data_IF_166471040163
#
_entry.id   IF_166471040163
#
_cell.length_a   1.000
_cell.length_b   1.000
_cell.length_c   1.000
_cell.angle_alpha   90.00
_cell.angle_beta   90.00
_cell.angle_gamma   90.00
#
_symmetry.space_group_name_H-M   'P 1'
#
loop_
_entity.id
_entity.type
_entity.pdbx_description
1 polymer ?
#
# COMPACT_ATOMS: atom_id res chain seq x y z
N UNK A 1 27.60 24.05 -3.80
CA UNK A 1 27.31 23.07 -4.67
C UNK A 1 25.87 23.13 -4.27
N UNK A 2 25.13 23.76 -5.53
CA UNK A 2 23.79 24.54 -5.32
C UNK A 2 22.79 23.21 -4.74
N UNK A 3 21.85 23.72 -4.07
CA UNK A 3 20.90 22.64 -3.66
C UNK A 3 19.64 22.86 -4.92
N UNK A 4 19.38 21.44 -5.24
CA UNK A 4 18.45 21.03 -5.75
C UNK A 4 17.41 21.04 -5.39
N UNK A 5 16.61 21.74 -4.80
CA UNK A 5 15.01 21.71 -4.31
C UNK A 5 14.37 21.76 -5.93
N UNK A 6 14.19 20.77 -6.10
CA UNK A 6 13.23 20.38 -7.44
C UNK A 6 12.20 20.43 -7.23
N UNK A 7 11.75 22.16 -7.37
CA UNK A 7 10.78 22.49 -7.41
C UNK A 7 9.17 21.85 -7.91
N UNK A 8 8.66 21.31 -7.45
CA UNK A 8 7.45 20.05 -8.38
C UNK A 8 6.93 21.40 -9.58
N UNK A 9 6.35 20.69 -10.77
CA UNK A 9 5.47 22.02 -11.17
C UNK A 9 4.54 22.50 -10.67
N UNK A 10 4.75 23.91 -10.61
CA UNK A 10 3.83 25.04 -9.62
C UNK A 10 2.29 24.46 -8.95
N UNK A 11 1.58 23.56 -10.04
CA UNK A 11 0.32 22.55 -9.99
C UNK A 11 0.11 21.35 -9.04
N UNK A 12 1.84 20.82 -8.68
CA UNK A 12 1.71 19.32 -8.42
C UNK A 12 2.32 19.57 -6.85
N UNK A 13 2.51 20.79 -6.11
CA UNK A 13 2.67 20.85 -4.35
C UNK A 13 1.81 19.96 -3.82
N UNK A 14 2.35 19.60 -3.00
CA UNK A 14 1.97 18.84 -2.04
C UNK A 14 2.43 18.80 -0.39
N UNK A 15 1.59 19.31 1.05
CA UNK A 15 1.86 19.64 1.85
C UNK A 15 2.55 18.62 2.62
N UNK A 16 3.67 18.28 2.90
CA UNK A 16 3.79 17.28 3.99
C UNK A 16 3.14 17.13 5.51
N UNK A 17 2.32 16.78 6.00
CA UNK A 17 2.21 16.64 7.32
C UNK A 17 3.29 16.54 8.33
N UNK A 18 3.96 16.74 9.23
CA UNK A 18 4.92 16.81 9.75
C UNK A 18 4.91 15.56 10.88
N UNK A 19 4.17 15.05 10.91
CA UNK A 19 3.74 14.04 11.99
C UNK A 19 3.18 12.93 11.15
N UNK A 20 3.44 11.55 12.01
CA UNK A 20 2.85 10.35 11.51
C UNK A 20 3.62 9.73 11.04
N UNK A 21 5.08 9.80 10.76
CA UNK A 21 5.68 8.97 9.54
C UNK A 21 6.22 7.69 9.64
N UNK A 22 5.73 6.89 9.14
CA UNK A 22 6.07 5.32 9.24
C UNK A 22 6.95 4.96 8.27
N UNK A 23 8.16 4.52 8.70
CA UNK A 23 9.43 3.53 7.74
C UNK A 23 9.48 2.03 8.17
N UNK A 24 8.94 1.67 7.05
CA UNK A 24 9.28 0.16 6.62
C UNK A 24 10.66 0.02 6.17
N UNK A 25 11.35 -1.37 6.25
CA UNK A 25 12.03 -2.04 5.27
C UNK A 25 12.42 -1.43 4.50
N UNK A 26 11.46 -1.58 3.43
CA UNK A 26 11.56 -0.66 2.13
C UNK A 26 11.15 0.74 1.73
N UNK A 27 10.43 1.75 2.32
CA UNK A 27 9.96 2.81 1.74
C UNK A 27 9.68 3.32 3.46
N UNK A 28 9.87 4.94 3.38
CA UNK A 28 8.95 5.30 4.52
C UNK A 28 7.92 6.27 3.81
N UNK A 29 7.05 5.86 4.39
CA UNK A 29 5.42 6.65 4.58
C UNK A 29 5.33 8.07 5.11
N UNK A 30 4.68 9.44 4.64
CA UNK A 30 4.36 9.98 4.62
C UNK A 30 2.96 10.67 4.65
N UNK A 31 1.88 10.99 5.43
CA UNK A 31 1.06 11.72 5.24
C UNK A 31 1.09 13.26 4.70
N UNK A 32 -0.02 13.65 3.71
CA UNK A 32 0.46 14.91 3.08
C UNK A 32 -0.93 15.04 2.62
N UNK A 33 -1.04 16.49 2.17
CA UNK A 33 -2.37 16.92 1.58
C UNK A 33 -2.11 17.33 0.09
N UNK A 34 -2.05 16.48 -1.06
CA UNK A 34 -2.47 16.43 -2.47
C UNK A 34 -3.95 16.77 -3.11
N UNK A 35 -3.79 18.13 -4.20
CA UNK A 35 -4.83 18.62 -4.32
C UNK A 35 -6.20 19.16 -3.06
N UNK A 36 -5.67 19.20 -2.58
CA UNK A 36 -7.09 19.77 -1.04
C UNK A 36 -7.68 18.46 -0.47
N UNK A 37 -6.99 17.10 -0.87
CA UNK A 37 -6.95 15.43 -0.46
C UNK A 37 -6.05 14.91 0.35
N UNK A 38 -6.80 14.57 1.65
CA UNK A 38 -6.27 13.42 2.04
C UNK A 38 -5.15 12.27 1.60
N UNK A 39 -4.16 12.33 1.37
CA UNK A 39 -3.22 11.23 0.70
C UNK A 39 -1.53 10.79 1.60
N UNK A 40 -1.07 9.89 1.47
CA UNK A 40 0.03 9.67 1.21
C UNK A 40 1.25 9.35 0.46
N UNK A 41 2.35 9.97 1.28
CA UNK A 41 3.61 9.82 -0.24
C UNK A 41 4.47 8.35 0.37
N UNK A 42 4.80 7.69 -0.40
CA UNK A 42 5.43 6.20 -0.49
C UNK A 42 7.06 6.54 -1.12
N UNK A 43 7.61 6.52 -0.69
CA UNK A 43 9.05 6.95 -0.75
C UNK A 43 9.84 5.61 -0.62
N UNK A 44 10.21 5.13 -1.42
CA UNK A 44 11.72 4.32 -1.74
C UNK A 44 12.84 4.54 -1.64
N UNK A 45 13.30 4.40 -0.31
CA UNK A 45 14.82 4.63 -0.09
C UNK A 45 16.07 3.96 -0.74
N UNK A 46 16.95 4.15 -0.84
CA UNK A 46 18.28 3.63 -1.67
C UNK A 46 18.39 2.54 0.00
N UNK A 47 18.77 1.30 -0.51
CA UNK A 47 19.75 0.58 0.25
C UNK A 47 21.11 0.22 0.01
N UNK A 48 21.51 1.38 0.81
CA UNK A 48 23.40 1.45 0.84
C UNK A 48 24.29 -0.10 0.90
N UNK A 49 23.62 -1.42 1.25
CA UNK A 49 23.95 -2.42 1.09
C UNK A 49 24.18 -3.27 -0.44
N UNK A 50 23.31 -2.72 -1.22
CA UNK A 50 23.27 -3.36 -2.81
C UNK A 50 24.12 -2.34 -3.65
N UNK A 51 24.81 -2.96 -4.99
CA UNK A 51 25.72 -2.42 -5.90
C UNK A 51 24.19 -1.28 -6.47
N UNK A 52 24.45 0.19 -6.63
CA UNK A 52 23.89 1.47 -6.92
C UNK A 52 23.47 1.13 -7.75
N UNK A 53 23.42 0.57 -9.24
CA UNK A 53 23.30 -0.02 -10.71
C UNK A 53 22.28 -1.16 -9.92
N UNK A 54 21.91 -2.02 -9.42
CA UNK A 54 21.46 -3.10 -8.46
C UNK A 54 19.69 -2.26 -8.21
N UNK A 55 20.32 -1.76 -7.34
CA UNK A 55 19.22 -0.49 -6.39
C UNK A 55 18.23 0.16 -7.11
N UNK A 56 18.53 0.87 -7.61
CA UNK A 56 18.22 1.10 -9.05
C UNK A 56 17.46 0.71 -9.78
N UNK A 57 17.41 -0.74 -10.38
CA UNK A 57 16.95 -1.07 -11.30
C UNK A 57 15.78 -2.02 -10.15
N UNK A 58 15.93 -2.47 -9.04
CA UNK A 58 14.91 -2.91 -8.48
C UNK A 58 13.84 -1.72 -7.76
N UNK A 59 14.16 -0.90 -7.32
CA UNK A 59 13.48 0.85 -7.72
C UNK A 59 12.16 0.76 -8.46
N UNK A 60 12.81 1.06 -9.21
CA UNK A 60 12.45 1.07 -10.74
C UNK A 60 11.34 0.00 -10.87
N UNK A 61 11.43 -1.32 -10.95
CA UNK A 61 10.56 -2.49 -11.56
C UNK A 61 9.60 -2.79 -10.34
N UNK A 62 10.03 -2.24 -8.80
CA UNK A 62 9.10 -2.46 -7.48
C UNK A 62 8.00 -1.45 -8.30
N UNK A 63 8.10 -0.09 -8.18
CA UNK A 63 7.26 1.31 -8.41
C UNK A 63 6.84 0.62 -9.32
N UNK A 64 7.22 0.43 -11.01
CA UNK A 64 6.54 -0.44 -12.24
C UNK A 64 5.54 -1.73 -11.85
N UNK A 65 5.51 -2.36 -11.00
CA UNK A 65 5.16 -3.85 -10.67
C UNK A 65 3.40 -3.18 -9.39
N UNK A 66 3.73 -2.21 -8.29
CA UNK A 66 3.53 -1.66 -7.47
C UNK A 66 2.22 -0.88 -8.25
N UNK A 67 2.62 0.11 -8.84
CA UNK A 67 1.20 0.41 -10.45
C UNK A 67 0.85 -0.46 -10.96
N UNK A 68 1.34 -1.29 -11.29
CA UNK A 68 0.78 -2.27 -12.61
C UNK A 68 -0.12 -3.09 -11.86
N UNK A 69 0.11 -3.56 -10.29
CA UNK A 69 -0.69 -4.44 -9.62
C UNK A 69 -2.05 -3.77 -9.34
N UNK A 70 -1.86 -2.62 -8.54
CA UNK A 70 -2.84 -1.70 -8.57
C UNK A 70 -4.36 -1.37 -8.92
N UNK A 71 -3.29 -0.95 -10.71
CA UNK A 71 -4.42 -1.17 -11.89
C UNK A 71 -4.97 -2.37 -12.16
N UNK A 72 -4.42 -2.88 -12.28
CA UNK A 72 -5.16 -4.43 -11.96
C UNK A 72 -5.76 -5.30 -10.99
N UNK A 73 -5.39 -5.16 -10.21
CA UNK A 73 -6.37 -4.99 -8.88
C UNK A 73 -7.80 -4.51 -9.28
N UNK A 74 -8.06 -3.18 -9.18
CA UNK A 74 -9.44 -2.17 -9.84
C UNK A 74 -10.14 -2.79 -10.92
N UNK A 75 -9.14 -3.07 -12.05
CA UNK A 75 -9.79 -3.75 -13.01
C UNK A 75 -10.55 -5.06 -12.19
N UNK A 76 -10.18 -5.25 -11.20
CA UNK A 76 -10.81 -7.21 -11.15
C UNK A 76 -11.92 -6.47 -9.86
N UNK A 77 -12.11 -5.78 -9.53
CA UNK A 77 -12.99 -4.79 -8.51
C UNK A 77 -12.52 -5.15 -7.18
N UNK A 78 -11.25 -5.64 -6.83
CA UNK A 78 -10.44 -5.65 -5.29
C UNK A 78 -10.00 -4.43 -5.44
N UNK A 79 -10.28 -3.83 -3.68
CA UNK A 79 -10.46 -2.76 -3.40
C UNK A 79 -8.27 -2.28 -3.44
N UNK A 80 -8.25 -1.19 -3.56
CA UNK A 80 -6.70 -1.02 -3.64
C UNK A 80 -6.91 0.68 -3.54
N UNK A 81 -5.84 1.49 -2.78
CA UNK A 81 -6.09 3.10 -2.55
C UNK A 81 -5.64 3.62 -4.29
N UNK A 82 -6.37 4.45 -4.60
CA UNK A 82 -6.16 5.01 -5.72
C UNK A 82 -4.37 6.07 -5.72
N UNK A 83 -4.39 5.83 -7.25
CA UNK A 83 -2.50 6.90 -7.02
C UNK A 83 -3.56 8.15 -7.49
N UNK A 84 -2.40 8.67 -7.33
CA UNK A 84 -2.94 10.51 -7.56
C UNK A 84 -1.72 11.19 -7.90
N UNK A 85 -0.36 10.46 -8.19
CA UNK A 85 0.78 10.91 -8.79
C UNK A 85 1.99 9.79 -8.63
N UNK A 86 2.81 9.90 -9.83
CA UNK A 86 4.15 9.10 -9.20
C UNK A 86 5.16 9.93 -9.69
N UNK A 87 6.09 10.10 -8.99
CA UNK A 87 7.47 10.14 -9.43
C UNK A 87 8.55 9.23 -9.47
N UNK A 88 8.78 9.25 -10.64
CA UNK A 88 9.88 8.01 -11.11
C UNK A 88 11.19 8.58 -10.75
N UNK A 89 11.56 10.04 -10.40
CA UNK A 89 12.96 9.94 -10.51
C UNK A 89 13.34 10.04 -8.92
N UNK A 90 12.25 10.10 -8.21
CA UNK A 90 12.39 10.05 -6.43
C UNK A 90 12.30 8.99 -5.85
N UNK A 91 11.45 7.51 -6.88
CA UNK A 91 10.83 6.60 -6.42
C UNK A 91 9.74 6.98 -5.52
N UNK A 92 9.22 8.25 -5.65
CA UNK A 92 7.75 8.40 -4.99
C UNK A 92 6.48 7.92 -5.52
N UNK A 93 5.26 7.53 -4.86
CA UNK A 93 4.01 7.67 -5.25
C UNK A 93 2.99 8.40 -4.39
N UNK A 94 2.49 9.14 -4.49
CA UNK A 94 1.18 9.76 -3.75
C UNK A 94 0.09 8.95 -4.04
N UNK A 95 -0.13 8.58 -2.94
CA UNK A 95 -1.84 7.75 -3.47
C UNK A 95 -2.66 8.19 -2.14
N UNK A 96 -4.10 7.43 -2.06
CA UNK A 96 -5.39 7.88 -1.08
C UNK A 96 -4.47 7.06 -0.10
N UNK A 97 -5.23 7.87 1.33
CA UNK A 97 -4.92 8.01 2.66
C UNK A 97 -6.26 7.20 3.06
N UNK A 98 -5.99 5.55 3.10
CA UNK A 98 -6.81 4.69 4.19
C UNK A 98 -7.09 4.68 5.01
N UNK A 99 -7.84 6.00 5.69
CA UNK A 99 -8.08 6.04 7.41
C UNK A 99 -8.64 4.84 7.69
N UNK A 100 -7.33 3.01 7.97
CA UNK A 100 -7.57 2.52 8.71
C UNK A 100 -6.78 1.82 9.24
N UNK A 101 -7.04 0.61 9.87
CA UNK A 101 -5.83 -0.13 10.36
C UNK A 101 -5.41 -1.19 9.61
N UNK A 102 -4.23 -2.32 9.59
CA UNK A 102 -3.72 -3.06 9.13
C UNK A 102 -4.74 -4.19 9.92
N UNK A 103 -5.11 -5.31 8.50
CA UNK A 103 -5.44 -6.73 9.06
C UNK A 103 -4.47 -7.04 10.27
N UNK A 104 -3.25 -7.16 10.36
CA UNK A 104 -2.48 -7.47 11.63
C UNK A 104 -2.98 -7.04 12.95
N UNK A 105 -2.94 -5.72 12.54
CA UNK A 105 -3.37 -4.78 13.88
C UNK A 105 -4.97 -5.24 14.27
N UNK A 106 -5.77 -4.97 13.49
CA UNK A 106 -7.18 -5.65 13.97
C UNK A 106 -7.03 -7.15 14.47
N UNK A 107 -6.64 -8.08 13.94
CA UNK A 107 -6.73 -9.58 14.56
C UNK A 107 -6.55 -9.37 16.10
N UNK A 108 -5.15 -8.47 15.97
CA UNK A 108 -4.65 -8.64 17.76
C UNK A 108 -5.44 -7.89 18.57
N UNK A 109 -5.52 -7.08 17.88
CA UNK A 109 -6.50 -5.67 18.78
C UNK A 109 -7.68 -6.48 19.55
N UNK A 110 -8.20 -7.14 18.89
CA UNK A 110 -9.59 -8.00 18.92
C UNK A 110 -9.25 -9.53 19.62
N UNK A 111 -7.97 -9.68 19.55
CA UNK A 111 -7.54 -10.81 20.07
C UNK A 111 -7.52 -11.02 21.57
N UNK A 112 -6.96 -9.12 21.66
CA UNK A 112 -7.11 -9.21 23.39
C UNK A 112 -8.26 -8.34 24.19
N UNK A 113 -9.31 -7.71 23.51
CA UNK A 113 -10.20 -7.36 23.89
C UNK A 113 -11.75 -7.36 23.94
N UNK A 114 -11.62 -9.00 23.10
CA UNK A 114 -12.56 -9.59 22.66
C UNK A 114 -13.26 -10.70 23.46
N UNK A 115 -13.62 -10.33 24.41
CA UNK A 115 -14.15 -11.62 25.65
C UNK A 115 -14.89 -12.65 25.32
N UNK A 116 -15.92 -12.18 24.17
CA UNK A 116 -16.40 -13.35 23.20
C UNK A 116 -16.07 -13.88 21.97
N UNK A 117 -14.91 -15.44 22.58
CA UNK A 117 -14.19 -16.23 21.35
C UNK A 117 -15.33 -16.81 20.58
N UNK A 118 -16.74 -16.44 20.62
CA UNK A 118 -17.23 -16.90 19.20
C UNK A 118 -17.42 -15.97 18.65
N UNK A 119 -17.86 -14.54 18.66
CA UNK A 119 -17.65 -13.60 17.97
C UNK A 119 -16.36 -13.56 17.45
N UNK A 120 -15.35 -13.68 17.77
CA UNK A 120 -13.84 -13.64 17.46
C UNK A 120 -13.73 -14.18 16.57
N UNK A 121 -14.03 -15.40 16.77
CA UNK A 121 -13.94 -16.95 15.52
C UNK A 121 -15.01 -16.16 14.60
N UNK A 122 -16.12 -15.99 14.60
CA UNK A 122 -16.78 -16.14 13.54
C UNK A 122 -16.47 -14.36 12.61
N UNK A 123 -16.08 -13.43 13.52
CA UNK A 123 -15.49 -12.36 12.41
C UNK A 123 -13.95 -12.67 11.74
N UNK A 124 -13.77 -13.03 12.35
CA UNK A 124 -12.29 -13.78 11.34
C UNK A 124 -12.70 -14.74 10.28
N UNK A 125 -13.05 -15.62 10.49
CA UNK A 125 -13.81 -16.64 9.48
C UNK A 125 -14.33 -15.75 8.47
N UNK A 126 -15.52 -14.66 8.33
CA UNK A 126 -16.06 -13.86 7.59
C UNK A 126 -14.81 -13.41 6.97
N UNK A 127 -14.00 -12.40 7.36
CA UNK A 127 -12.52 -11.94 7.07
C UNK A 127 -11.52 -12.73 5.98
N UNK A 128 -11.21 -13.84 6.59
CA UNK A 128 -10.73 -14.94 6.10
C UNK A 128 -11.73 -15.35 4.97
N UNK A 129 -12.54 -15.70 4.64
CA UNK A 129 -13.71 -15.97 3.42
C UNK A 129 -13.45 -14.51 2.15
N UNK A 130 -13.55 -13.25 2.63
CA UNK A 130 -13.79 -11.98 1.95
C UNK A 130 -12.19 -11.88 1.27
N UNK A 131 -11.04 -12.22 1.96
CA UNK A 131 -10.02 -12.29 1.73
C UNK A 131 -9.34 -13.43 0.96
N UNK A 132 -9.77 -14.80 1.19
CA UNK A 132 -9.70 -15.54 -0.25
C UNK A 132 -10.50 -15.22 -1.26
N UNK A 133 -11.91 -14.79 -1.11
CA UNK A 133 -12.55 -14.43 -2.67
C UNK A 133 -12.06 -13.65 -3.23
N UNK A 134 -10.83 -12.15 -2.64
CA UNK A 134 -10.27 -11.58 -3.38
C UNK A 134 -9.14 -11.98 -4.28
N UNK A 135 -8.56 -12.68 -3.13
CA UNK A 135 -7.10 -13.62 -3.83
C UNK A 135 -7.40 -14.40 -4.49
N UNK A 136 -8.48 -15.18 -4.72
CA UNK A 136 -8.79 -16.18 -6.10
C UNK A 136 -9.08 -15.37 -6.96
N UNK A 137 -10.10 -13.92 -6.80
CA UNK A 137 -10.13 -12.95 -8.18
C UNK A 137 -9.15 -12.77 -8.87
N UNK A 138 -7.60 -12.37 -7.82
CA UNK A 138 -6.46 -11.99 -8.49
C UNK A 138 -5.97 -12.62 -9.24
N UNK A 139 -5.74 -14.13 -8.84
CA UNK A 139 -5.03 -15.33 -9.46
C UNK A 139 -5.72 -15.81 -10.50
N UNK A 140 -7.62 -15.83 -10.92
CA UNK A 140 -8.33 -15.99 -11.66
C UNK A 140 -8.10 -14.84 -13.31
N UNK A 141 -7.66 -13.59 -12.37
CA UNK A 141 -7.37 -12.21 -13.34
C UNK A 141 -5.94 -12.12 -13.66
N UNK A 142 -5.39 -13.33 -13.64
CA UNK A 142 -3.42 -13.30 -13.97
C UNK A 142 -3.31 -12.61 -13.15
N UNK A 143 -3.27 -12.10 -11.50
CA UNK A 143 -2.58 -10.92 -10.62
C UNK A 143 -1.83 -11.60 -9.64
N UNK A 144 -0.77 -12.00 -9.46
CA UNK A 144 0.18 -12.57 -8.21
C UNK A 144 0.20 -11.65 -7.34
N UNK A 145 0.17 -11.02 -6.33
CA UNK A 145 0.23 -10.02 -5.36
C UNK A 145 1.96 -10.21 -5.29
N UNK A 146 2.37 -11.20 -4.92
CA UNK A 146 4.01 -11.40 -4.25
C UNK A 146 4.42 -11.47 -3.01
N UNK A 147 3.43 -10.94 -2.27
CA UNK A 147 3.52 -10.03 -0.73
C UNK A 147 2.74 -10.49 -0.04
N UNK A 148 2.10 -11.18 -0.17
CA UNK A 148 0.44 -11.18 0.65
C UNK A 148 0.68 -11.26 2.33
N UNK A 149 0.26 -10.40 2.96
CA UNK A 149 0.76 -10.76 4.40
C UNK A 149 -0.49 -9.94 5.48
N UNK A 150 -1.00 -10.31 5.94
CA UNK A 150 -1.68 -9.39 7.16
C UNK A 150 -1.58 -8.11 7.13
N UNK A 151 -0.43 -7.63 7.24
CA UNK A 151 0.42 -6.21 7.17
C UNK A 151 -0.05 -5.43 5.83
N UNK A 152 -0.64 -5.99 4.84
CA UNK A 152 -0.53 -5.87 3.25
C UNK A 152 -2.27 -5.63 3.46
N UNK A 153 -2.90 -5.86 3.97
CA UNK A 153 -4.27 -5.37 3.83
C UNK A 153 -4.60 -4.58 4.97
N UNK A 154 -5.28 -3.05 4.60
CA UNK A 154 -6.20 -2.46 5.30
C UNK A 154 -7.55 -2.57 5.60
N UNK A 155 -8.00 -2.34 7.06
CA UNK A 155 -9.42 -2.45 7.19
C UNK A 155 -9.92 -0.85 7.29
N UNK A 156 -10.85 -0.45 6.49
CA UNK A 156 -11.70 0.55 6.67
C UNK A 156 -12.43 0.65 7.27
N UNK A 157 -13.33 1.75 8.36
CA UNK A 157 -14.11 1.53 9.25
C UNK A 157 -14.45 0.13 9.93
N UNK A 158 -13.50 -0.42 10.49
CA UNK A 158 -13.67 -2.38 10.79
C UNK A 158 -14.54 -3.19 9.61
N UNK A 159 -14.65 -2.60 8.32
CA UNK A 159 -15.24 -3.98 6.97
C UNK A 159 -14.48 -4.66 6.93
N UNK A 160 -14.20 -5.84 7.62
CA UNK A 160 -13.39 -6.70 7.52
C UNK A 160 -13.77 -7.65 6.25
N UNK A 161 -15.07 -7.23 5.55
CA UNK A 161 -15.91 -7.95 4.49
C UNK A 161 -15.41 -7.62 3.11
N UNK A 162 -14.53 -6.03 3.16
CA UNK A 162 -13.94 -5.46 2.00
C UNK A 162 -12.19 -5.42 2.31
N UNK A 163 -11.13 -5.91 2.15
CA UNK A 163 -10.30 -5.92 2.44
C UNK A 163 -9.43 -4.97 1.35
N UNK A 164 -8.92 -3.62 1.90
CA UNK A 164 -7.78 -2.97 0.63
C UNK A 164 -6.48 -3.42 0.79
N UNK A 165 -6.33 -3.51 -0.46
CA UNK A 165 -5.05 -4.21 -0.70
C UNK A 165 -3.80 -3.02 -1.08
N UNK A 166 -2.84 -3.43 0.00
CA UNK A 166 -1.79 -2.46 -0.47
C UNK A 166 -0.08 -3.38 -0.64
N UNK A 167 0.67 -2.49 -1.35
CA UNK A 167 1.57 -3.20 -1.58
C UNK A 167 2.52 -3.94 -2.65
N UNK A 168 2.05 -3.93 -4.04
CA UNK A 168 2.45 -4.65 -5.22
C UNK A 168 3.23 -4.68 -5.43
N UNK A 169 4.24 -4.01 -5.08
CA UNK A 169 5.69 -4.00 -5.41
C UNK A 169 6.25 -4.84 -5.67
N UNK A 170 6.24 -6.18 -5.34
CA UNK A 170 6.52 -7.51 -5.42
C UNK A 170 5.67 -8.82 -6.50
N UNK A 171 3.89 -7.75 -7.05
CA UNK A 171 2.98 -8.21 -7.56
C UNK A 171 3.81 -8.62 -9.63
N UNK A 172 3.19 -9.46 -10.10
CA UNK A 172 3.54 -10.13 -10.77
C UNK A 172 2.46 -10.66 -11.85
N UNK A 173 2.63 -10.14 -13.38
CA UNK A 173 1.03 -10.58 -13.97
C UNK A 173 1.55 -11.61 -14.56
N UNK A 174 0.50 -12.92 -15.04
CA UNK A 174 0.88 -14.47 -15.48
C UNK A 174 0.67 -14.05 -16.67
N UNK A 175 1.21 -14.42 -17.60
CA UNK A 175 1.39 -14.86 -18.93
C UNK A 175 0.32 -15.34 -19.69
#
# INVERSE_FOLDING_TARGET
MMDAEEQFDPGFAYEMETDGMRQGAEARIYNCTFLGRPAVVKERFAKNYRHPILDQRLNKARVRNELKGIVKAQELGIATPAVYFVDSFNNKIIMERIDGCTANHWIESRRSSETDSKKFQADNLEFGKALGEAVAKMHLGNLVHGDLTTSNIILKDDNFKRPIFIDFGLSSLGK
#
